data_IF_651976086492
#
_entry.id   IF_651976086492
#
_cell.length_a   1.000
_cell.length_b   1.000
_cell.length_c   1.000
_cell.angle_alpha   90.00
_cell.angle_beta   90.00
_cell.angle_gamma   90.00
#
_symmetry.space_group_name_H-M   'P 1'
#
loop_
_entity.id
_entity.type
_entity.pdbx_description
1 polymer ?
#
# COMPACT_ATOMS: atom_id res chain seq x y z
N UNK A 1 20.98 4.69 23.29
CA UNK A 1 21.93 4.50 22.17
C UNK A 1 22.94 5.29 21.92
N UNK A 2 22.81 6.49 22.11
CA UNK A 2 24.47 7.62 22.18
C UNK A 2 25.15 7.16 22.85
N UNK A 3 25.35 6.86 24.18
CA UNK A 3 26.01 6.07 24.83
C UNK A 3 26.41 4.73 24.50
N UNK A 4 25.78 4.09 23.99
CA UNK A 4 26.10 2.76 23.36
C UNK A 4 26.99 2.83 22.13
N UNK A 5 26.60 3.66 21.03
CA UNK A 5 27.60 4.33 19.83
C UNK A 5 29.02 4.98 20.59
N UNK A 6 28.90 5.38 21.26
CA UNK A 6 29.76 6.21 21.80
C UNK A 6 30.87 5.03 22.28
N UNK A 7 30.77 4.11 23.03
CA UNK A 7 31.58 2.91 23.13
C UNK A 7 31.40 2.38 22.26
N UNK A 8 30.93 2.29 21.48
CA UNK A 8 31.88 1.67 19.76
C UNK A 8 31.90 1.64 18.67
N UNK A 9 32.58 3.09 19.17
CA UNK A 9 33.32 4.31 18.52
C UNK A 9 32.62 4.63 17.03
N UNK A 10 31.28 4.33 17.17
CA UNK A 10 30.56 4.74 15.94
C UNK A 10 30.03 6.51 16.23
N UNK A 11 30.25 7.01 17.48
CA UNK A 11 29.96 8.58 17.31
C UNK A 11 30.90 8.85 17.70
N UNK A 12 31.93 10.16 17.99
CA UNK A 12 32.68 10.87 19.06
C UNK A 12 32.10 11.25 20.46
N UNK A 13 30.86 11.70 19.70
CA UNK A 13 30.36 12.29 21.00
C UNK A 13 30.58 14.25 21.29
N UNK A 14 30.79 14.51 20.24
CA UNK A 14 31.48 15.88 19.99
C UNK A 14 30.18 16.67 18.71
N UNK A 15 30.30 15.54 17.21
CA UNK A 15 29.39 15.80 16.55
C UNK A 15 28.17 16.02 17.01
N UNK A 16 26.78 17.00 16.26
CA UNK A 16 25.30 16.75 16.72
C UNK A 16 25.14 14.88 15.45
N UNK A 17 24.68 14.22 16.51
CA UNK A 17 24.03 12.95 16.90
C UNK A 17 23.00 12.95 15.42
N UNK A 18 23.84 12.47 14.55
CA UNK A 18 22.80 12.22 13.26
C UNK A 18 22.70 10.48 13.51
N UNK A 19 21.67 9.53 13.84
CA UNK A 19 20.95 8.34 14.14
C UNK A 19 21.30 7.39 12.63
N UNK A 20 20.95 8.43 11.66
CA UNK A 20 21.24 7.55 10.44
C UNK A 20 22.89 7.64 9.75
N UNK A 21 23.52 8.12 10.24
CA UNK A 21 25.30 8.15 9.89
C UNK A 21 25.83 7.10 10.86
N UNK A 22 25.13 6.91 12.05
CA UNK A 22 26.10 6.45 13.33
C UNK A 22 25.63 4.84 13.26
N UNK A 23 24.40 4.53 12.31
CA UNK A 23 23.84 3.55 12.60
C UNK A 23 23.62 2.86 11.11
N UNK A 24 23.73 3.34 10.19
CA UNK A 24 22.93 2.74 9.02
C UNK A 24 24.82 1.80 8.62
N UNK A 25 24.15 0.83 7.94
CA UNK A 25 25.46 0.04 7.08
C UNK A 25 25.51 0.53 5.63
N UNK A 26 26.41 1.87 5.17
CA UNK A 26 26.62 2.22 3.44
C UNK A 26 26.92 1.12 2.72
N UNK A 27 26.57 0.78 2.03
CA UNK A 27 26.73 -0.02 1.04
C UNK A 27 26.64 0.70 -0.47
N UNK A 28 26.85 0.26 -1.38
CA UNK A 28 26.84 0.95 -2.80
C UNK A 28 25.56 0.92 -3.58
N UNK A 29 25.35 -0.47 -3.12
CA UNK A 29 23.90 -0.58 -3.90
C UNK A 29 22.54 -0.02 -3.34
N UNK A 30 22.50 0.16 -1.94
CA UNK A 30 21.97 0.78 -1.03
C UNK A 30 21.81 2.20 -1.85
N UNK A 31 22.89 3.02 -2.30
CA UNK A 31 23.00 4.71 -2.38
C UNK A 31 22.44 5.38 -3.78
N UNK A 32 22.49 3.91 -4.54
CA UNK A 32 22.07 4.19 -6.18
C UNK A 32 20.86 3.99 -6.10
N UNK A 33 20.40 2.65 -5.29
CA UNK A 33 18.49 2.13 -5.44
C UNK A 33 17.70 3.47 -4.42
N UNK A 34 18.50 3.78 -3.21
CA UNK A 34 17.97 4.58 -1.87
C UNK A 34 18.02 6.34 -2.89
N UNK A 35 19.07 6.54 -3.57
CA UNK A 35 19.28 7.98 -3.64
C UNK A 35 18.24 8.43 -5.21
N UNK A 36 18.18 7.63 -5.84
CA UNK A 36 17.54 7.82 -6.93
C UNK A 36 15.81 7.91 -6.44
N UNK A 37 15.13 6.77 -5.77
CA UNK A 37 13.79 7.34 -5.25
C UNK A 37 13.55 7.95 -4.21
N UNK A 38 14.76 8.42 -3.10
CA UNK A 38 14.42 9.20 -2.42
C UNK A 38 14.17 10.63 -3.01
N UNK A 39 14.96 10.88 -3.81
CA UNK A 39 15.45 12.49 -4.67
C UNK A 39 14.12 12.59 -5.17
N UNK A 40 13.81 11.72 -5.69
CA UNK A 40 12.81 11.86 -6.50
C UNK A 40 11.46 12.37 -5.82
N UNK A 41 10.93 11.64 -4.95
CA UNK A 41 9.97 11.80 -3.89
C UNK A 41 10.07 12.64 -3.33
N UNK A 42 10.83 13.15 -2.96
CA UNK A 42 11.78 14.36 -2.41
C UNK A 42 11.05 15.68 -3.56
N UNK A 43 11.43 15.14 -4.48
CA UNK A 43 11.10 16.23 -5.08
C UNK A 43 8.88 16.78 -5.53
N UNK A 44 8.79 15.58 -5.65
CA UNK A 44 7.04 15.37 -5.83
C UNK A 44 6.74 15.90 -4.94
N UNK A 45 6.78 15.52 -3.60
CA UNK A 45 6.37 16.06 -2.29
C UNK A 45 6.56 17.38 -2.10
N UNK A 46 8.00 17.92 -2.69
CA UNK A 46 8.21 19.72 -2.57
C UNK A 46 7.17 20.17 -3.44
N UNK A 47 6.65 19.65 -4.70
CA UNK A 47 5.68 20.44 -5.30
C UNK A 47 4.22 20.31 -5.10
N UNK A 48 4.10 19.35 -4.28
CA UNK A 48 2.46 18.96 -3.49
C UNK A 48 2.79 19.96 -2.09
N UNK A 49 3.59 20.84 -1.71
CA UNK A 49 3.83 21.24 -0.43
C UNK A 49 2.91 22.20 -0.27
N UNK A 50 2.44 22.30 0.94
CA UNK A 50 0.87 23.00 2.19
C UNK A 50 -0.45 22.47 0.94
N UNK A 51 -0.30 21.46 0.33
CA UNK A 51 -1.10 20.53 -0.64
C UNK A 51 -1.17 19.05 -0.72
N UNK A 52 -1.29 18.49 0.53
CA UNK A 52 -0.56 17.06 0.15
C UNK A 52 -2.09 16.88 0.88
N UNK A 53 -2.72 16.10 0.01
CA UNK A 53 -4.00 14.83 0.84
C UNK A 53 -3.81 13.37 0.53
N UNK A 54 -4.38 12.70 0.72
CA UNK A 54 -4.24 11.28 0.49
C UNK A 54 -4.41 11.28 -1.00
N UNK A 55 -5.41 12.07 -1.96
CA UNK A 55 -5.13 11.28 -3.40
C UNK A 55 -3.72 11.98 -4.02
N UNK A 56 -2.91 13.07 -3.40
CA UNK A 56 -1.54 13.57 -4.00
C UNK A 56 -0.75 12.55 -3.52
N UNK A 57 -0.76 11.56 -2.04
CA UNK A 57 -0.21 10.72 -1.65
C UNK A 57 -0.25 9.10 -2.87
N UNK A 58 -1.37 9.22 -3.34
CA UNK A 58 -1.65 8.05 -3.65
C UNK A 58 -1.26 8.15 -5.14
N UNK A 59 -1.18 9.80 -6.00
CA UNK A 59 -0.58 9.93 -6.62
C UNK A 59 1.25 9.46 -7.23
N UNK A 60 1.64 9.65 -6.04
CA UNK A 60 3.07 9.61 -6.10
C UNK A 60 3.79 8.69 -5.77
N UNK A 61 2.50 7.50 -4.85
CA UNK A 61 2.79 6.31 -4.70
C UNK A 61 2.79 5.22 -6.47
N UNK A 62 1.75 5.76 -7.56
CA UNK A 62 1.70 5.50 -8.22
C UNK A 62 2.80 5.86 -9.54
N UNK A 63 3.82 6.52 -9.37
CA UNK A 63 4.33 7.04 -10.26
C UNK A 63 5.62 6.07 -10.46
N UNK A 64 5.71 5.47 -11.78
CA UNK A 64 7.04 4.60 -12.11
C UNK A 64 8.00 5.65 -12.67
N UNK A 65 7.90 6.77 -13.29
CA UNK A 65 8.96 7.03 -13.52
C UNK A 65 9.96 8.10 -12.17
N UNK A 66 9.58 8.21 -11.52
CA UNK A 66 10.33 8.37 -9.86
C UNK A 66 10.87 7.17 -9.65
N UNK A 67 10.54 5.95 -10.07
CA UNK A 67 10.83 4.54 -9.63
C UNK A 67 10.43 4.54 -8.11
N UNK A 68 9.39 5.23 -7.78
CA UNK A 68 8.56 5.02 -6.23
C UNK A 68 7.46 3.97 -7.00
N UNK A 69 7.34 3.72 -7.37
CA UNK A 69 6.21 2.58 -7.77
C UNK A 69 7.48 1.48 -8.62
N UNK A 70 8.03 0.44 -8.10
CA UNK A 70 8.77 -0.46 -8.90
C UNK A 70 8.25 -1.07 -9.78
N UNK A 71 8.68 -1.61 -10.75
CA UNK A 71 8.49 -2.77 -12.18
C UNK A 71 9.64 -3.07 -12.00
N UNK A 72 9.41 -4.37 -13.08
CA UNK A 72 10.73 -5.64 -13.07
C UNK A 72 11.00 -6.37 -12.61
N UNK A 73 12.16 -6.71 -11.86
CA UNK A 73 12.87 -7.93 -10.55
C UNK A 73 12.27 -7.52 -9.45
N UNK A 74 11.91 -6.51 -8.79
CA UNK A 74 11.22 -6.40 -8.19
C UNK A 74 9.62 -5.01 -8.67
N UNK A 75 9.15 -5.94 -7.91
CA UNK A 75 7.87 -4.82 -8.24
C UNK A 75 6.97 -4.58 -7.12
N UNK A 76 6.87 -3.31 -6.87
CA UNK A 76 5.91 -3.22 -5.82
C UNK A 76 4.16 -3.81 -5.76
N UNK A 77 4.46 -4.39 -3.99
CA UNK A 77 3.90 -5.91 -3.89
C UNK A 77 2.47 -5.02 -2.98
N UNK A 78 2.30 -4.40 -2.90
CA UNK A 78 1.20 -3.08 -2.28
C UNK A 78 1.32 -1.61 -1.65
N UNK A 79 0.42 -0.91 -1.75
CA UNK A 79 0.80 -0.04 -1.39
C UNK A 79 -0.30 1.01 -0.45
N UNK A 80 -0.02 1.61 0.74
CA UNK A 80 -0.91 2.07 1.86
C UNK A 80 -0.92 3.92 1.71
N UNK A 81 -1.84 4.65 1.94
CA UNK A 81 -2.13 5.91 2.07
C UNK A 81 -2.93 5.89 3.63
N UNK A 82 -2.54 6.68 4.67
CA UNK A 82 -3.36 7.23 5.90
C UNK A 82 -3.34 8.47 6.25
N UNK A 83 -4.55 9.08 6.42
CA UNK A 83 -5.01 9.98 7.01
C UNK A 83 -5.59 9.74 8.49
N UNK A 84 -4.51 10.48 9.30
CA UNK A 84 -5.27 10.63 11.20
C UNK A 84 -5.08 11.92 11.26
N UNK A 85 -6.18 12.22 11.86
CA UNK A 85 -6.19 13.36 12.07
C UNK A 85 -5.82 14.13 13.25
N UNK A 86 -5.78 15.22 13.71
CA UNK A 86 -5.05 15.52 15.00
C UNK A 86 -6.34 15.42 16.26
N UNK A 87 -7.36 15.74 15.77
CA UNK A 87 -8.65 15.56 16.94
C UNK A 87 -8.98 13.95 17.42
N UNK A 88 -8.60 13.68 18.44
CA UNK A 88 -8.58 11.80 19.05
C UNK A 88 -10.02 10.94 18.68
N UNK A 89 -10.62 12.11 18.64
CA UNK A 89 -12.44 11.62 18.49
C UNK A 89 -12.62 11.26 16.94
N UNK A 90 -12.23 12.01 15.60
CA UNK A 90 -12.18 11.24 14.68
C UNK A 90 -11.15 10.27 14.44
N UNK A 91 -11.91 9.58 13.06
CA UNK A 91 -11.57 7.82 12.82
C UNK A 91 -10.65 8.13 12.04
N UNK A 92 -9.20 7.73 12.33
CA UNK A 92 -8.23 7.11 11.07
C UNK A 92 -8.82 6.58 9.76
N UNK A 93 -8.71 7.29 8.56
CA UNK A 93 -8.57 6.52 7.74
C UNK A 93 -7.53 5.68 6.78
N UNK A 94 -7.17 4.79 6.21
CA UNK A 94 -6.39 3.72 5.48
C UNK A 94 -7.11 3.40 5.01
N UNK A 95 -5.88 3.85 3.43
CA UNK A 95 -6.24 3.11 2.06
C UNK A 95 -4.66 2.23 1.64
N UNK A 96 -5.73 1.03 1.74
CA UNK A 96 -4.84 -0.15 1.00
C UNK A 96 -5.20 -0.45 -0.43
N UNK A 97 -4.50 -0.83 -1.12
CA UNK A 97 -4.17 -1.36 -2.88
C UNK A 97 -5.01 -3.23 -2.35
N UNK A 98 -4.04 -3.94 -1.25
CA UNK A 98 -3.87 -5.37 -1.57
C UNK A 98 -3.39 -5.78 -2.63
N UNK A 99 -2.91 -5.34 -3.40
CA UNK A 99 -2.53 -5.68 -4.59
C UNK A 99 -1.20 -5.30 -5.23
N UNK A 100 -0.50 -5.70 -6.34
CA UNK A 100 1.16 -5.11 -6.36
C UNK A 100 0.31 -3.99 -7.56
N UNK A 101 1.47 -3.42 -7.87
CA UNK A 101 1.26 -2.06 -8.78
C UNK A 101 0.54 -1.10 -8.48
N UNK A 102 0.73 -0.13 -7.28
CA UNK A 102 -0.27 0.64 -7.09
C UNK A 102 -1.40 1.77 -8.45
N UNK A 103 -0.50 1.60 -9.47
CA UNK A 103 -0.96 2.37 -10.69
C UNK A 103 -2.42 1.45 -11.30
N UNK A 104 -2.26 0.17 -11.31
CA UNK A 104 -3.49 -1.00 -11.60
C UNK A 104 -4.53 -1.19 -10.64
N UNK A 105 -3.91 -0.17 -9.13
CA UNK A 105 -4.94 -1.28 -8.08
C UNK A 105 -5.53 0.11 -7.69
N UNK A 106 -7.13 -0.37 -7.60
CA UNK A 106 -7.49 0.61 -6.29
C UNK A 106 -6.93 0.83 -4.70
N UNK A 107 -6.71 1.76 -4.35
CA UNK A 107 -7.04 2.10 -3.15
C UNK A 107 -8.38 2.45 -2.08
N UNK A 108 -8.46 1.15 -1.57
CA UNK A 108 -9.73 0.49 -0.71
C UNK A 108 -9.61 1.34 0.79
N UNK A 109 -10.45 1.81 0.81
CA UNK A 109 -10.49 2.41 2.52
C UNK A 109 -10.52 1.23 3.64
N UNK A 110 -10.35 1.85 4.91
CA UNK A 110 -10.64 0.70 5.89
C UNK A 110 -10.19 1.52 7.15
N UNK A 111 -11.32 1.30 8.28
CA UNK A 111 -10.96 1.97 9.36
C UNK A 111 -11.03 1.54 10.10
N UNK A 112 -10.29 1.53 11.46
CA UNK A 112 -10.35 0.61 12.71
C UNK A 112 -11.14 0.51 13.35
N UNK A 113 -12.38 -0.12 13.57
CA UNK A 113 -13.39 -0.49 14.28
C UNK A 113 -13.36 -1.59 15.24
N UNK A 114 -14.23 -1.88 16.06
CA UNK A 114 -14.71 -2.73 17.38
C UNK A 114 -15.12 -3.62 15.92
N UNK A 115 -14.99 -5.38 16.00
CA UNK A 115 -15.88 -6.11 15.58
C UNK A 115 -15.87 -5.76 13.70
N UNK A 116 -14.39 -5.62 13.52
CA UNK A 116 -14.34 -5.31 11.84
C UNK A 116 -14.55 -7.06 11.22
N UNK A 117 -14.63 -7.28 10.27
CA UNK A 117 -15.29 -8.22 9.47
C UNK A 117 -14.14 -9.27 8.98
N UNK A 118 -14.16 -10.23 8.81
CA UNK A 118 -13.01 -11.34 7.88
C UNK A 118 -12.52 -10.84 6.83
N UNK A 119 -11.14 -10.09 6.25
CA UNK A 119 -11.08 -9.72 4.90
C UNK A 119 -11.08 -10.88 3.87
N UNK A 120 -11.85 -11.92 3.82
CA UNK A 120 -11.98 -13.24 2.81
C UNK A 120 -11.29 -13.34 1.72
N UNK A 121 -11.47 -11.99 0.75
CA UNK A 121 -11.17 -12.21 -0.52
C UNK A 121 -9.44 -11.34 -0.95
N UNK A 122 -8.70 -11.29 0.67
CA UNK A 122 -7.53 -10.44 0.56
C UNK A 122 -6.72 -11.85 2.14
N UNK A 123 -7.47 -12.36 1.97
CA UNK A 123 -6.34 -13.76 3.02
C UNK A 123 -6.23 -14.79 2.10
N UNK A 124 -4.61 -15.09 1.80
CA UNK A 124 -3.87 -16.40 1.63
C UNK A 124 -4.37 -17.33 2.02
N UNK A 125 -4.95 -18.15 1.18
CA UNK A 125 -5.22 -19.46 1.17
C UNK A 125 -4.56 -20.46 2.53
N UNK A 126 -5.06 -20.85 3.40
CA UNK A 126 -4.89 -21.43 4.23
C UNK A 126 -4.55 -23.34 4.33
N UNK A 127 -3.16 -23.82 4.69
CA UNK A 127 -2.75 -25.27 4.47
C UNK A 127 -3.43 -26.16 5.83
N UNK A 128 -4.00 -25.64 6.65
CA UNK A 128 -3.89 -26.31 7.69
C UNK A 128 -2.47 -26.84 8.32
N UNK A 129 -2.52 -28.36 8.67
CA UNK A 129 -1.63 -28.70 9.28
C UNK A 129 -0.77 -29.28 8.09
N UNK A 130 -0.75 -29.36 6.86
CA UNK A 130 -0.05 -29.46 5.92
C UNK A 130 0.60 -28.55 5.03
N UNK A 131 0.53 -27.33 6.10
CA UNK A 131 1.06 -25.94 5.40
C UNK A 131 2.77 -26.49 5.25
N UNK A 132 3.44 -25.95 4.05
CA UNK A 132 5.07 -26.17 4.60
C UNK A 132 6.15 -25.73 5.70
N UNK A 133 5.44 -24.77 6.34
CA UNK A 133 5.59 -24.35 7.22
C UNK A 133 6.35 -24.63 8.69
N UNK A 134 4.99 -25.75 8.44
CA UNK A 134 4.83 -26.89 9.69
C UNK A 134 4.98 -27.88 9.62
N UNK A 135 5.31 -28.65 8.25
CA UNK A 135 5.58 -29.93 7.85
C UNK A 135 7.86 -30.04 8.13
N UNK A 136 8.11 -30.43 8.75
CA UNK A 136 9.49 -31.09 8.82
C UNK A 136 9.91 -32.20 7.31
N UNK A 137 10.90 -31.86 6.72
CA UNK A 137 11.79 -30.80 6.77
C UNK A 137 10.86 -29.57 6.12
N UNK A 138 10.82 -28.81 6.66
CA UNK A 138 10.20 -26.97 5.94
C UNK A 138 10.48 -27.17 4.44
N UNK A 139 9.22 -26.15 3.88
CA UNK A 139 9.45 -26.07 1.92
C UNK A 139 9.75 -26.70 1.80
N UNK A 140 9.22 -28.07 1.82
CA UNK A 140 9.84 -29.07 0.57
C UNK A 140 8.65 -29.00 -0.55
N UNK A 141 7.53 -28.11 -0.60
CA UNK A 141 6.45 -27.61 -1.58
C UNK A 141 7.01 -26.23 -1.56
N UNK A 142 6.41 -25.36 -2.29
CA UNK A 142 5.63 -23.72 -2.78
C UNK A 142 4.35 -24.05 -3.37
N UNK A 143 3.62 -24.14 -2.19
CA UNK A 143 1.92 -23.78 -2.70
C UNK A 143 1.97 -22.36 -3.05
N UNK A 144 0.44 -22.38 -3.90
CA UNK A 144 -0.12 -20.79 -4.54
C UNK A 144 -0.81 -20.60 -3.42
N UNK A 145 -0.04 -19.03 -2.76
CA UNK A 145 -0.52 -17.95 -1.34
C UNK A 145 -1.28 -16.86 -2.18
N UNK A 146 -1.50 -17.01 -3.26
CA UNK A 146 -2.37 -15.78 -3.85
C UNK A 146 -3.93 -15.82 -3.31
N UNK A 147 -3.90 -15.06 -2.56
CA UNK A 147 -5.49 -14.29 -2.36
C UNK A 147 -6.76 -14.78 -3.66
N UNK A 148 -7.82 -14.59 -3.34
CA UNK A 148 -8.77 -14.31 -4.43
C UNK A 148 -8.72 -12.79 -5.67
N UNK A 149 -9.02 -11.92 -4.77
CA UNK A 149 -8.00 -10.48 -5.44
C UNK A 149 -7.08 -10.31 -5.96
N UNK A 150 -5.90 -10.58 -5.50
CA UNK A 150 -4.38 -10.95 -6.05
C UNK A 150 -4.85 -11.84 -7.63
N UNK A 151 -5.26 -12.89 -7.70
CA UNK A 151 -5.57 -14.09 -9.00
C UNK A 151 -6.41 -13.33 -9.87
N UNK A 152 -7.30 -12.57 -9.66
CA UNK A 152 -8.49 -11.66 -10.62
C UNK A 152 -7.72 -10.17 -11.21
N UNK A 153 -6.60 -9.74 -10.13
CA UNK A 153 -5.83 -8.65 -10.89
C UNK A 153 -4.81 -9.06 -11.23
N UNK A 154 -4.24 -9.83 -11.55
CA UNK A 154 -2.99 -10.66 -12.20
C UNK A 154 -3.45 -10.31 -14.01
N UNK A 155 -4.55 -11.13 -13.86
CA UNK A 155 -5.62 -10.92 -15.19
C UNK A 155 -5.92 -9.66 -15.47
N UNK A 156 -6.44 -8.79 -15.06
CA UNK A 156 -6.77 -7.60 -15.35
C UNK A 156 -5.11 -6.75 -15.60
N UNK A 157 -4.50 -7.02 -14.62
CA UNK A 157 -2.81 -6.64 -15.17
C UNK A 157 -2.40 -7.27 -16.55
N UNK A 158 -2.35 -8.50 -17.06
CA UNK A 158 -2.75 -8.65 -18.27
C UNK A 158 -3.22 -8.34 -19.56
N UNK A 159 -4.63 -7.93 -18.96
CA UNK A 159 -5.44 -7.02 -20.15
C UNK A 159 -4.86 -5.73 -20.15
N UNK A 160 -4.80 -5.03 -19.12
CA UNK A 160 -4.27 -3.31 -19.20
C UNK A 160 -3.04 -3.39 -19.84
N UNK A 161 -2.19 -4.75 -20.02
CA UNK A 161 -0.94 -4.42 -20.73
C UNK A 161 -1.08 -4.76 -22.27
N UNK A 162 -1.78 -5.31 -22.39
CA UNK A 162 -2.51 -6.05 -24.01
C UNK A 162 -3.16 -5.76 -24.76
N UNK A 163 -4.24 -4.94 -24.18
CA UNK A 163 -5.77 -4.44 -24.60
C UNK A 163 -5.84 -3.21 -24.40
N UNK A 164 -4.94 -1.94 -25.31
CA UNK A 164 -5.01 -0.70 -24.66
C UNK A 164 -6.21 -0.52 -24.34
N UNK A 165 -7.24 0.05 -25.37
CA UNK A 165 -8.68 0.52 -25.01
C UNK A 165 -9.20 -0.06 -23.76
N UNK A 166 -9.47 -1.49 -24.04
CA UNK A 166 -10.17 -2.35 -22.88
C UNK A 166 -9.50 -1.84 -21.34
N UNK A 167 -8.14 -1.95 -21.03
CA UNK A 167 -7.52 -1.53 -20.08
C UNK A 167 -7.60 -0.26 -19.93
N UNK A 168 -7.52 0.68 -20.73
CA UNK A 168 -7.85 2.24 -20.19
C UNK A 168 -9.25 2.11 -19.81
N UNK A 169 -10.08 1.80 -19.91
CA UNK A 169 -11.97 1.59 -19.01
C UNK A 169 -11.67 0.68 -18.32
N UNK A 170 -10.93 -0.35 -18.12
CA UNK A 170 -10.65 -0.84 -16.48
C UNK A 170 -10.17 0.27 -15.46
N UNK A 171 -9.14 0.92 -16.03
CA UNK A 171 -8.09 2.01 -15.18
C UNK A 171 -8.75 3.18 -15.02
N UNK A 172 -9.90 3.37 -16.01
CA UNK A 172 -10.61 4.61 -15.46
C UNK A 172 -12.01 4.50 -14.64
N UNK A 173 -12.55 3.15 -14.79
CA UNK A 173 -13.48 2.65 -13.63
C UNK A 173 -12.71 2.46 -12.22
N UNK A 174 -11.61 1.77 -12.16
CA UNK A 174 -10.97 1.94 -10.88
C UNK A 174 -10.74 2.83 -10.59
N UNK A 175 -10.26 3.89 -11.20
CA UNK A 175 -10.12 5.46 -10.82
C UNK A 175 -11.19 6.33 -10.21
N UNK A 176 -12.38 5.51 -10.90
CA UNK A 176 -13.61 6.44 -10.43
C UNK A 176 -14.62 5.85 -8.82
N UNK A 177 -14.37 4.74 -9.10
CA UNK A 177 -14.65 4.06 -8.06
C UNK A 177 -13.67 4.81 -6.80
N UNK A 178 -12.42 4.29 -6.45
CA UNK A 178 -11.45 4.78 -5.56
C UNK A 178 -11.51 6.67 -5.28
N UNK A 179 -12.20 7.34 -6.43
CA UNK A 179 -12.99 9.11 -6.02
C UNK A 179 -13.98 8.89 -5.10
N UNK A 180 -14.71 8.17 -5.66
CA UNK A 180 -15.80 8.01 -4.97
C UNK A 180 -16.11 7.35 -3.67
N UNK A 181 -14.83 6.69 -3.03
CA UNK A 181 -14.68 6.39 -2.18
C UNK A 181 -14.18 7.20 -1.35
N UNK A 182 -13.07 7.69 -1.96
CA UNK A 182 -11.99 8.94 -0.96
C UNK A 182 -13.03 10.17 -0.72
N UNK A 183 -14.29 10.08 -1.62
CA UNK A 183 -15.42 11.48 -1.18
C UNK A 183 -16.38 11.46 0.45
N UNK A 184 -16.20 10.07 0.10
CA UNK A 184 -17.34 9.56 1.28
C UNK A 184 -16.63 9.24 2.85
N UNK A 185 -14.81 9.08 2.51
CA UNK A 185 -14.25 8.92 3.50
C UNK A 185 -13.67 10.83 3.85
N UNK A 186 -14.00 11.26 3.29
CA UNK A 186 -13.75 12.61 3.40
C UNK A 186 -15.03 13.59 4.36
N UNK A 187 -16.07 12.67 4.31
CA UNK A 187 -16.97 13.25 5.27
C UNK A 187 -16.73 12.49 7.00
N UNK A 188 -16.39 11.46 6.51
CA UNK A 188 -15.84 10.53 8.04
C UNK A 188 -15.20 11.28 8.86
N UNK A 189 -13.88 11.49 7.82
CA UNK A 189 -12.23 12.17 8.17
C UNK A 189 -13.17 13.46 9.24
N UNK A 190 -14.46 14.19 8.68
CA UNK A 190 -14.84 15.72 9.26
C UNK A 190 -16.05 15.65 10.47
N UNK A 191 -16.59 14.50 9.66
CA UNK A 191 -18.19 14.37 11.04
C UNK A 191 -17.95 13.16 11.61
N UNK A 192 -16.95 12.23 12.11
CA UNK A 192 -16.66 11.23 12.68
C UNK A 192 -17.96 10.15 12.27
N UNK A 193 -17.56 8.64 12.93
CA UNK A 193 -18.59 7.82 12.56
C UNK A 193 -19.25 7.82 13.51
N UNK A 194 -20.43 7.69 13.77
CA UNK A 194 -22.12 7.62 14.46
C UNK A 194 -22.07 6.39 14.49
N UNK A 195 -21.77 5.82 13.85
CA UNK A 195 -21.98 3.99 13.95
C UNK A 195 -21.12 3.33 13.22
N UNK A 196 -20.50 2.86 14.16
CA UNK A 196 -19.27 1.85 14.08
C UNK A 196 -19.48 0.84 12.43
N UNK A 197 -21.21 0.04 12.56
CA UNK A 197 -21.73 -1.12 11.85
C UNK A 197 -21.38 -0.76 10.49
N UNK A 198 -21.36 0.49 10.34
CA UNK A 198 -21.76 0.93 8.52
C UNK A 198 -20.10 0.65 7.75
N UNK A 199 -19.24 1.10 8.73
CA UNK A 199 -17.62 0.70 8.34
C UNK A 199 -17.21 -0.71 8.41
N UNK A 200 -17.59 -1.73 9.20
CA UNK A 200 -17.39 -2.95 9.63
C UNK A 200 -17.18 -3.80 8.62
N UNK A 201 -17.27 -3.48 7.15
CA UNK A 201 -17.24 -3.80 5.86
C UNK A 201 -17.02 -2.97 4.64
N UNK A 202 -16.62 -1.76 5.50
CA UNK A 202 -16.03 -0.43 4.01
C UNK A 202 -15.21 -1.60 2.94
N UNK A 203 -14.21 -1.96 3.29
CA UNK A 203 -12.82 -2.31 2.94
C UNK A 203 -13.33 -3.90 2.04
N UNK A 204 -14.31 -4.72 2.89
CA UNK A 204 -14.88 -6.08 1.76
C UNK A 204 -15.73 -5.47 0.63
N UNK A 205 -16.50 -4.39 0.74
CA UNK A 205 -17.40 -3.87 0.01
C UNK A 205 -16.89 -3.43 -1.23
N UNK A 206 -15.63 -2.64 -1.16
CA UNK A 206 -14.81 -1.71 -1.83
C UNK A 206 -13.99 -3.31 -2.91
N UNK A 207 -13.68 -4.12 -2.28
CA UNK A 207 -12.92 -5.43 -3.09
C UNK A 207 -14.01 -6.00 -3.73
N UNK A 208 -15.24 -6.03 -3.16
CA UNK A 208 -16.46 -6.49 -4.21
C UNK A 208 -16.56 -5.70 -5.28
N UNK A 209 -16.64 -4.23 -5.15
CA UNK A 209 -17.01 -3.45 -6.05
C UNK A 209 -15.70 -3.48 -7.13
N UNK A 210 -14.83 -3.35 -6.83
CA UNK A 210 -13.61 -3.16 -7.58
C UNK A 210 -13.19 -4.82 -8.51
N UNK A 211 -13.87 -5.85 -7.77
CA UNK A 211 -13.87 -7.65 -8.51
C UNK A 211 -15.39 -7.28 -9.59
N UNK A 212 -15.93 -6.28 -9.59
CA UNK A 212 -17.20 -6.57 -10.40
C UNK A 212 -16.36 -5.27 -11.56
N UNK A 213 -15.84 -4.12 -11.14
CA UNK A 213 -15.05 -3.63 -12.14
C UNK A 213 -14.01 -4.44 -13.09
N UNK A 214 -13.53 -5.40 -12.76
CA UNK A 214 -13.03 -6.45 -13.33
C UNK A 214 -13.79 -7.32 -14.33
N UNK A 215 -14.68 -7.85 -13.39
CA UNK A 215 -15.38 -8.47 -14.10
C UNK A 215 -16.36 -8.53 -15.51
N UNK A 216 -16.52 -6.97 -15.28
CA UNK A 216 -17.43 -6.15 -16.49
C UNK A 216 -16.48 -6.22 -17.50
N UNK A 217 -15.18 -6.04 -17.36
CA UNK A 217 -14.42 -6.09 -18.62
C UNK A 217 -13.54 -7.15 -18.74
N UNK A 218 -13.94 -8.72 -18.49
CA UNK A 218 -12.99 -10.01 -18.62
C UNK A 218 -13.89 -11.00 -19.94
#
# INVERSE_FOLDING_TARGET
>A
MREYARSRGWWDGKAQFNFAEVYSYMNTARIEASGSRYCEGRKLLEKSKGQITAETMMGILRDKESGINMEGMFMTTGSMVSVVPCDPSLPGVHYFTGTPDPERSVFKPFIFVVDIKQLKKTCSPCFGPDDPVKVKPRFQNKPDRKHHLFLRHEVVGAIIETKKERGNKIVQHMRKLEKEKMAEMEKLLSGGVEDSTLVVHLFSNTIEEELNVYSNHE
#
